data_IF_106373740881
#
_entry.id   IF_106373740881
#
_cell.length_a   1.000
_cell.length_b   1.000
_cell.length_c   1.000
_cell.angle_alpha   90.00
_cell.angle_beta   90.00
_cell.angle_gamma   90.00
#
_symmetry.space_group_name_H-M   'P 1'
#
loop_
_entity.id
_entity.type
_entity.pdbx_description
1 polymer ?
#
# COMPACT_ATOMS: atom_id res chain seq x y z
N UNK A 1 12.91 13.90 56.06
CA UNK A 1 12.01 12.48 56.91
C UNK A 1 11.40 11.96 55.53
N UNK A 2 11.38 10.67 54.95
CA UNK A 2 10.87 9.91 54.13
C UNK A 2 9.90 9.35 54.69
N UNK A 3 8.52 9.98 54.47
CA UNK A 3 7.64 9.04 55.02
C UNK A 3 7.36 7.48 54.46
N UNK A 4 7.27 6.59 55.11
CA UNK A 4 6.89 5.02 54.62
C UNK A 4 5.79 4.63 53.78
N UNK A 5 5.87 4.23 53.14
CA UNK A 5 4.93 3.45 51.87
C UNK A 5 3.44 2.90 52.64
N UNK A 6 2.60 3.45 52.80
CA UNK A 6 1.42 3.02 53.21
C UNK A 6 0.85 2.17 52.05
N UNK A 7 0.43 0.83 52.39
CA UNK A 7 -0.48 0.25 51.46
C UNK A 7 -1.98 0.46 51.70
N UNK A 8 -2.55 1.18 52.59
CA UNK A 8 -3.55 1.99 52.70
C UNK A 8 -3.93 3.21 51.25
N UNK A 9 -2.51 3.68 51.22
CA UNK A 9 -2.46 4.71 50.54
C UNK A 9 -2.56 4.56 48.75
N UNK A 10 -1.45 3.25 49.00
CA UNK A 10 -1.50 3.02 47.82
C UNK A 10 -2.77 2.25 47.08
N UNK A 11 -3.64 1.54 47.90
CA UNK A 11 -4.49 0.89 47.46
C UNK A 11 -6.09 1.51 47.44
N UNK A 12 -5.99 2.89 47.94
CA UNK A 12 -6.77 4.08 47.68
C UNK A 12 -6.63 5.21 46.38
N UNK A 13 -5.65 4.72 46.07
CA UNK A 13 -4.44 5.68 44.51
C UNK A 13 -5.26 4.65 43.92
N UNK A 14 -4.78 3.02 43.66
CA UNK A 14 -5.09 1.87 42.99
C UNK A 14 -6.90 2.05 42.41
N UNK A 15 -7.45 2.22 43.55
CA UNK A 15 -9.02 2.28 43.86
C UNK A 15 -9.91 3.50 42.61
N UNK A 16 -8.74 4.62 42.86
CA UNK A 16 -9.11 6.15 42.26
C UNK A 16 -9.23 5.79 40.76
N UNK A 17 -7.68 5.13 40.74
CA UNK A 17 -7.29 5.31 39.27
C UNK A 17 -8.46 4.27 38.12
N UNK A 18 -8.51 3.00 39.10
CA UNK A 18 -9.40 1.96 38.40
C UNK A 18 -10.76 2.61 37.85
N UNK A 19 -11.11 3.38 38.86
CA UNK A 19 -12.39 4.12 39.17
C UNK A 19 -12.58 5.12 37.87
N UNK A 20 -11.75 5.88 37.72
CA UNK A 20 -11.22 6.95 36.37
C UNK A 20 -11.26 6.10 35.26
N UNK A 21 -10.17 5.40 35.38
CA UNK A 21 -9.95 4.27 33.67
C UNK A 21 -11.75 3.80 33.06
N UNK A 22 -12.05 3.04 34.06
CA UNK A 22 -13.98 2.68 34.11
C UNK A 22 -14.74 3.27 33.34
N UNK A 23 -14.76 4.90 34.12
CA UNK A 23 -15.51 6.00 33.42
C UNK A 23 -15.05 6.25 32.38
N UNK A 24 -14.38 6.63 31.61
CA UNK A 24 -13.48 6.65 30.66
C UNK A 24 -13.81 5.55 29.13
N UNK A 25 -14.76 5.44 29.11
CA UNK A 25 -15.35 4.34 28.10
C UNK A 25 -14.20 3.99 26.62
N UNK A 26 -14.26 5.40 26.31
CA UNK A 26 -13.21 5.68 24.89
C UNK A 26 -12.08 5.09 25.08
N UNK A 27 -11.34 5.31 26.79
CA UNK A 27 -9.07 4.86 26.61
C UNK A 27 -9.66 3.46 26.54
N UNK A 28 -10.88 2.83 27.74
CA UNK A 28 -11.15 1.78 28.10
C UNK A 28 -11.29 0.65 26.46
N UNK A 29 -12.09 1.24 25.83
CA UNK A 29 -12.64 0.65 24.57
C UNK A 29 -11.35 0.80 23.29
N UNK A 30 -10.76 1.78 23.10
CA UNK A 30 -9.36 1.78 22.61
C UNK A 30 -8.03 0.42 22.88
N UNK A 31 -8.08 0.69 24.71
CA UNK A 31 -7.08 0.25 24.96
C UNK A 31 -7.37 -2.00 24.55
N UNK A 32 -8.78 -1.57 24.51
CA UNK A 32 -8.96 -3.67 24.33
C UNK A 32 -9.18 -3.51 22.51
N UNK A 33 -9.87 -2.72 22.10
CA UNK A 33 -9.91 -2.38 20.03
C UNK A 33 -8.43 -2.56 19.98
N UNK A 34 -8.45 -1.59 19.89
CA UNK A 34 -6.72 -1.75 19.02
C UNK A 34 -5.84 -3.07 19.17
N UNK A 35 -5.55 -3.79 20.54
CA UNK A 35 -5.03 -5.10 20.30
C UNK A 35 -5.59 -6.48 19.41
N UNK A 36 -7.27 -6.31 19.70
CA UNK A 36 -8.14 -6.76 19.12
C UNK A 36 -7.77 -6.93 17.64
N UNK A 37 -8.15 -5.71 17.02
CA UNK A 37 -8.10 -4.87 15.76
C UNK A 37 -6.44 -5.65 15.12
N UNK A 38 -5.88 -5.23 15.78
CA UNK A 38 -4.36 -5.73 15.35
C UNK A 38 -4.45 -7.72 15.49
N UNK A 39 -4.50 -8.39 16.51
CA UNK A 39 -4.44 -9.61 16.15
C UNK A 39 -5.43 -10.04 14.87
N UNK A 40 -6.54 -9.21 14.50
CA UNK A 40 -7.47 -10.26 13.27
C UNK A 40 -6.48 -9.60 12.56
N UNK A 41 -6.21 -8.03 12.27
CA UNK A 41 -5.15 -8.16 11.07
C UNK A 41 -3.79 -8.67 10.78
N UNK A 42 -3.13 -9.21 11.86
CA UNK A 42 -2.37 -10.08 12.07
C UNK A 42 -2.52 -11.35 11.62
N UNK A 43 -3.39 -11.88 12.02
CA UNK A 43 -3.94 -13.28 11.86
C UNK A 43 -4.14 -13.82 10.33
N UNK A 44 -4.97 -12.80 9.78
CA UNK A 44 -5.93 -13.07 8.93
C UNK A 44 -5.09 -12.36 7.43
N UNK A 45 -4.90 -10.80 7.95
CA UNK A 45 -4.60 -9.98 6.73
C UNK A 45 -3.26 -10.36 5.71
N UNK A 46 -2.45 -10.83 6.76
CA UNK A 46 -1.03 -11.12 6.42
C UNK A 46 -1.19 -12.43 5.47
N UNK A 47 -0.72 -12.58 4.55
CA UNK A 47 -0.04 -13.47 3.44
C UNK A 47 0.65 -13.26 2.41
N UNK A 48 2.01 -13.74 2.83
CA UNK A 48 3.29 -13.22 2.30
C UNK A 48 3.63 -14.54 0.59
N UNK A 49 2.86 -15.28 0.10
CA UNK A 49 2.13 -15.79 -0.45
C UNK A 49 1.41 -15.98 -1.46
N UNK A 50 1.18 -14.35 -2.34
CA UNK A 50 0.13 -14.40 -2.89
C UNK A 50 -0.58 -15.44 -4.44
N UNK A 51 -2.05 -15.20 -4.20
CA UNK A 51 -2.51 -16.21 -5.15
C UNK A 51 -2.82 -15.84 -6.19
N UNK A 52 -2.97 -16.28 -7.65
CA UNK A 52 -4.21 -15.38 -8.37
C UNK A 52 -3.35 -14.41 -8.78
N UNK A 53 -2.41 -13.81 -9.40
CA UNK A 53 -1.74 -12.45 -9.32
C UNK A 53 -2.56 -12.44 -11.07
N UNK A 54 -2.89 -11.45 -11.29
CA UNK A 54 -3.50 -10.67 -12.52
C UNK A 54 -1.83 -10.88 -13.78
N UNK A 55 -2.88 -11.82 -14.61
CA UNK A 55 -1.39 -12.06 -15.58
C UNK A 55 -2.32 -11.50 -17.34
N UNK A 56 -1.19 -10.79 -18.10
CA UNK A 56 -1.92 -10.80 -19.20
C UNK A 56 -1.34 -11.80 -20.37
N UNK A 57 -2.02 -12.33 -21.27
CA UNK A 57 -1.22 -13.24 -22.35
C UNK A 57 -1.74 -12.52 -23.70
N UNK A 58 0.52 -12.19 -24.28
CA UNK A 58 0.18 -11.87 -25.57
C UNK A 58 0.52 -13.23 -26.36
N UNK A 59 0.26 -14.24 -27.28
CA UNK A 59 -0.06 -15.00 -27.92
C UNK A 59 -0.01 -14.90 -29.35
N UNK A 60 1.10 -14.75 -29.84
CA UNK A 60 1.24 -14.75 -31.56
C UNK A 60 0.88 -16.02 -32.51
N UNK A 61 1.35 -17.53 -31.23
CA UNK A 61 0.68 -18.80 -31.79
C UNK A 61 -0.72 -19.21 -31.08
N UNK A 62 -1.51 -19.76 -31.95
CA UNK A 62 -2.73 -20.32 -31.48
C UNK A 62 -2.99 -21.91 -31.25
N UNK A 63 -2.15 -22.56 -31.09
CA UNK A 63 -1.99 -23.85 -30.92
C UNK A 63 -2.53 -24.60 -29.83
N UNK A 64 -2.68 -25.87 -29.69
CA UNK A 64 -2.65 -26.38 -28.83
C UNK A 64 -1.83 -26.53 -27.63
N UNK A 65 -0.33 -26.87 -27.86
CA UNK A 65 0.69 -26.09 -27.19
C UNK A 65 0.78 -25.25 -26.56
N UNK A 66 0.34 -24.05 -27.03
CA UNK A 66 0.10 -22.91 -26.58
C UNK A 66 -0.82 -22.51 -25.73
N UNK A 67 -2.58 -23.39 -25.60
CA UNK A 67 -3.58 -23.86 -24.47
C UNK A 67 -3.21 -24.68 -23.34
N UNK A 68 -2.13 -25.66 -23.95
CA UNK A 68 -1.65 -26.43 -22.36
C UNK A 68 -0.78 -25.38 -21.87
N UNK A 69 0.32 -24.80 -22.47
CA UNK A 69 1.02 -24.07 -21.28
C UNK A 69 -0.11 -23.00 -20.63
N UNK A 70 -0.84 -22.31 -21.04
CA UNK A 70 -1.32 -21.07 -20.02
C UNK A 70 -2.56 -22.11 -19.47
N UNK A 71 -3.15 -23.29 -19.47
CA UNK A 71 -3.85 -24.13 -18.65
C UNK A 71 -2.92 -24.71 -17.29
N UNK A 72 -1.56 -24.77 -17.74
CA UNK A 72 -0.42 -25.13 -16.52
C UNK A 72 -0.10 -23.69 -15.44
N UNK A 73 0.08 -22.71 -16.57
CA UNK A 73 0.46 -21.69 -16.14
C UNK A 73 -1.00 -21.30 -14.84
N UNK A 74 -2.44 -21.14 -15.05
CA UNK A 74 -3.32 -20.88 -14.61
C UNK A 74 -3.60 -22.46 -13.43
N UNK A 75 -3.14 -23.46 -13.87
CA UNK A 75 -2.89 -24.44 -12.62
C UNK A 75 -2.32 -24.82 -11.58
N UNK A 76 -1.15 -23.61 -11.49
CA UNK A 76 -0.25 -23.58 -10.46
C UNK A 76 -0.96 -23.00 -9.43
N UNK A 77 -2.00 -21.98 -9.61
CA UNK A 77 -2.91 -20.76 -8.80
C UNK A 77 -1.95 -19.71 -8.06
N UNK A 78 -1.03 -19.26 -8.98
CA UNK A 78 -0.45 -18.46 -8.80
C UNK A 78 -1.25 -17.43 -9.77
N UNK A 79 -1.35 -17.20 -10.74
CA UNK A 79 -1.16 -17.07 -12.16
C UNK A 79 -3.03 -16.58 -12.34
N UNK A 80 -3.71 -15.63 -12.40
CA UNK A 80 -5.10 -15.50 -12.94
C UNK A 80 -4.68 -14.83 -14.26
N UNK A 81 -5.23 -15.34 -15.51
CA UNK A 81 -5.44 -14.77 -16.59
C UNK A 81 -6.56 -13.71 -16.95
N UNK A 82 -6.08 -12.67 -16.74
CA UNK A 82 -7.68 -11.86 -16.75
C UNK A 82 -7.97 -10.73 -18.13
N UNK A 83 -6.72 -11.25 -18.86
CA UNK A 83 -7.18 -10.53 -20.30
C UNK A 83 -6.16 -11.14 -21.43
N UNK A 84 -6.18 -11.23 -22.68
CA UNK A 84 -5.62 -11.29 -24.31
C UNK A 84 -5.25 -10.27 -24.60
N UNK A 85 -3.86 -9.86 -24.47
CA UNK A 85 -3.60 -8.17 -25.56
C UNK A 85 -3.35 -8.93 -26.71
N UNK A 86 -3.86 -7.99 -27.23
CA UNK A 86 -3.59 -8.07 -29.40
C UNK A 86 -2.20 -7.55 -29.64
N UNK A 87 -1.50 -6.33 -28.69
CA UNK A 87 -0.51 -5.59 -29.09
C UNK A 87 0.63 -5.96 -28.01
N UNK A 88 2.15 -5.65 -28.11
CA UNK A 88 2.90 -4.90 -26.60
C UNK A 88 2.75 -4.21 -26.02
N UNK A 89 2.09 -2.87 -27.12
CA UNK A 89 1.57 -1.84 -26.41
C UNK A 89 0.27 -1.77 -25.12
N UNK A 90 -0.19 -2.32 -25.95
CA UNK A 90 -0.84 -3.22 -24.48
C UNK A 90 -0.69 -3.73 -23.22
N UNK A 91 0.34 -4.68 -23.35
CA UNK A 91 0.75 -4.95 -22.19
C UNK A 91 1.59 -4.24 -21.64
N UNK A 92 2.29 -3.12 -22.30
CA UNK A 92 2.75 -2.26 -21.94
C UNK A 92 2.27 -1.06 -20.57
N UNK A 93 0.78 -0.99 -21.27
CA UNK A 93 0.26 -0.24 -20.51
C UNK A 93 -0.40 -0.62 -19.50
N UNK A 94 -0.80 -1.85 -19.59
CA UNK A 94 -1.40 -2.47 -18.69
C UNK A 94 -0.49 -2.97 -17.33
N UNK A 95 0.86 -3.37 -17.78
CA UNK A 95 1.57 -3.45 -16.64
C UNK A 95 2.50 -1.95 -15.98
N UNK A 96 1.92 -1.01 -17.24
CA UNK A 96 2.30 0.65 -15.85
C UNK A 96 1.13 1.32 -14.81
N UNK A 97 0.47 1.08 -15.39
CA UNK A 97 -0.79 1.36 -14.82
C UNK A 97 -1.24 0.02 -13.71
N UNK A 98 -0.06 -0.82 -13.37
CA UNK A 98 -0.36 -2.20 -12.16
C UNK A 98 -1.86 -2.45 -12.59
N UNK A 99 -2.44 -2.68 -13.78
CA UNK A 99 -3.60 -3.39 -13.85
C UNK A 99 -3.38 -5.27 -13.63
N UNK A 100 -2.39 -5.29 -14.46
CA UNK A 100 -1.59 -6.80 -14.41
C UNK A 100 -0.10 -6.86 -13.78
N UNK A 101 0.40 -8.24 -12.98
CA UNK A 101 1.21 -8.08 -12.51
C UNK A 101 2.24 -9.03 -13.37
N UNK A 102 1.87 -9.92 -14.46
CA UNK A 102 2.70 -10.59 -14.57
C UNK A 102 2.23 -10.30 -16.48
N UNK A 103 3.24 -10.18 -17.43
CA UNK A 103 2.72 -10.60 -18.81
C UNK A 103 3.46 -11.90 -19.82
N UNK A 104 2.79 -12.53 -20.64
CA UNK A 104 3.39 -13.85 -20.88
C UNK A 104 3.19 -13.41 -22.28
N UNK A 105 4.47 -13.24 -23.03
CA UNK A 105 4.70 -13.38 -24.63
C UNK A 105 4.99 -14.87 -25.11
N UNK A 106 4.15 -15.30 -26.03
CA UNK A 106 4.57 -16.39 -26.56
C UNK A 106 4.51 -16.06 -28.19
N UNK A 107 5.98 -16.28 -28.37
CA UNK A 107 6.59 -15.82 -29.72
C UNK A 107 5.88 -16.56 -30.99
N UNK A 108 5.74 -15.71 -32.26
CA UNK A 108 5.33 -16.66 -33.36
C UNK A 108 5.86 -17.57 -33.91
N UNK A 109 5.08 -18.94 -34.10
CA UNK A 109 5.56 -19.89 -34.78
C UNK A 109 6.16 -21.26 -33.50
N UNK A 110 5.87 -20.84 -32.05
CA UNK A 110 6.51 -21.50 -30.98
C UNK A 110 6.08 -23.03 -30.78
N UNK A 111 4.93 -23.03 -31.60
CA UNK A 111 4.47 -25.00 -31.86
C UNK A 111 5.09 -25.61 -32.74
N UNK A 112 5.78 -24.67 -33.80
CA UNK A 112 6.67 -25.26 -35.14
C UNK A 112 8.35 -25.45 -34.79
N UNK A 113 8.14 -24.49 -34.13
CA UNK A 113 10.02 -24.89 -33.49
C UNK A 113 10.10 -25.65 -32.23
N UNK A 114 8.93 -25.56 -31.02
CA UNK A 114 8.88 -26.89 -30.38
C UNK A 114 8.88 -28.35 -30.86
N UNK A 115 8.42 -28.49 -32.05
CA UNK A 115 8.61 -29.91 -32.65
C UNK A 115 9.68 -29.90 -33.02
N UNK A 116 10.13 -28.99 -33.56
CA UNK A 116 11.27 -29.64 -34.73
C UNK A 116 12.56 -29.44 -33.24
N UNK A 117 12.44 -29.21 -32.27
CA UNK A 117 13.04 -29.27 -30.95
C UNK A 117 13.90 -27.66 -30.65
N UNK A 118 13.77 -27.23 -31.42
CA UNK A 118 14.86 -25.73 -31.06
C UNK A 118 14.34 -25.05 -29.97
N UNK A 119 14.03 -25.02 -29.12
CA UNK A 119 13.52 -24.84 -27.63
C UNK A 119 13.24 -22.98 -27.64
N UNK A 120 12.26 -23.13 -28.20
CA UNK A 120 11.51 -21.64 -28.57
C UNK A 120 11.13 -20.72 -26.57
N UNK A 121 11.54 -19.73 -26.91
CA UNK A 121 11.66 -18.70 -25.42
C UNK A 121 10.30 -18.36 -25.15
N UNK A 122 9.77 -18.81 -24.53
CA UNK A 122 8.39 -17.49 -23.78
C UNK A 122 9.07 -16.65 -23.21
N UNK A 123 8.74 -15.18 -23.20
CA UNK A 123 8.73 -14.56 -22.28
C UNK A 123 7.86 -14.05 -21.35
N UNK A 124 8.27 -14.13 -19.77
CA UNK A 124 7.45 -13.34 -18.84
C UNK A 124 8.01 -11.90 -17.73
N UNK A 125 7.33 -10.86 -18.48
CA UNK A 125 7.41 -9.95 -17.73
C UNK A 125 7.09 -10.09 -16.50
N UNK A 126 7.85 -9.40 -15.34
CA UNK A 126 7.19 -9.32 -13.93
C UNK A 126 7.34 -8.09 -13.45
N UNK A 127 6.46 -7.07 -13.00
CA UNK A 127 6.21 -6.23 -12.48
C UNK A 127 6.93 -6.34 -11.36
N UNK A 128 8.28 -6.46 -11.03
CA UNK A 128 9.32 -6.12 -9.77
C UNK A 128 9.33 -4.95 -8.78
N UNK A 129 8.19 -4.13 -8.97
CA UNK A 129 8.14 -2.93 -7.97
C UNK A 129 7.87 -3.19 -6.30
N UNK A 130 6.94 -4.47 -6.21
CA UNK A 130 6.64 -5.46 -5.13
C UNK A 130 7.36 -7.00 -5.45
N UNK A 131 9.14 -7.25 -4.85
CA UNK A 131 9.44 -8.20 -4.67
C UNK A 131 8.77 -9.43 -4.21
N UNK A 132 8.27 -9.19 -3.39
CA UNK A 132 7.13 -10.49 -1.91
C UNK A 132 6.93 -11.02 -3.13
N UNK A 133 5.31 -10.17 -3.75
CA UNK A 133 4.68 -10.68 -4.46
C UNK A 133 5.01 -11.42 -6.13
N UNK A 134 6.40 -10.93 -6.46
CA UNK A 134 6.47 -11.61 -8.00
C UNK A 134 6.96 -12.90 -7.46
N UNK A 135 7.77 -13.62 -5.79
CA UNK A 135 8.96 -13.87 -5.95
C UNK A 135 8.97 -15.45 -6.24
N UNK A 136 7.06 -15.82 -5.61
CA UNK A 136 6.93 -17.10 -5.14
C UNK A 136 6.55 -17.38 -7.02
N UNK A 137 5.60 -16.86 -7.70
CA UNK A 137 5.07 -16.95 -8.91
C UNK A 137 6.22 -17.18 -9.85
N UNK A 138 7.52 -16.21 -9.85
CA UNK A 138 8.46 -16.80 -10.59
C UNK A 138 9.38 -18.06 -10.53
N UNK A 139 9.26 -18.20 -8.88
CA UNK A 139 9.70 -19.85 -8.71
C UNK A 139 9.01 -20.81 -9.20
N UNK A 140 6.99 -20.65 -9.50
CA UNK A 140 6.50 -21.43 -9.95
C UNK A 140 6.56 -21.80 -11.24
N UNK A 141 7.18 -20.58 -11.94
CA UNK A 141 7.30 -20.68 -13.42
C UNK A 141 8.70 -21.34 -13.95
N UNK A 142 10.02 -21.62 -12.78
CA UNK A 142 10.51 -22.59 -13.46
C UNK A 142 9.93 -24.17 -13.60
N UNK A 143 9.23 -24.75 -12.44
CA UNK A 143 8.01 -26.06 -12.36
C UNK A 143 7.30 -26.15 -13.55
N UNK A 144 6.86 -24.87 -14.14
CA UNK A 144 6.63 -25.39 -15.06
C UNK A 144 7.46 -25.35 -16.66
N UNK A 145 8.33 -25.10 -16.71
CA UNK A 145 9.07 -25.29 -17.20
C UNK A 145 9.78 -26.39 -17.73
N UNK A 146 9.40 -27.49 -16.36
CA UNK A 146 9.88 -29.05 -16.50
C UNK A 146 8.62 -29.75 -17.20
N UNK A 147 7.37 -29.61 -16.71
CA UNK A 147 6.28 -30.08 -16.56
C UNK A 147 5.62 -29.87 -17.71
N UNK A 148 4.75 -28.59 -17.90
CA UNK A 148 3.56 -28.03 -18.72
C UNK A 148 3.50 -28.98 -19.81
N UNK A 149 4.33 -29.12 -20.86
CA UNK A 149 4.00 -29.62 -21.99
C UNK A 149 4.75 -31.65 -21.84
N UNK A 150 5.16 -31.81 -20.87
CA UNK A 150 5.40 -33.40 -20.78
C UNK A 150 4.21 -34.18 -21.16
N UNK A 151 2.72 -34.13 -21.06
CA UNK A 151 1.75 -35.14 -21.62
C UNK A 151 1.73 -34.62 -23.03
N UNK A 152 1.85 -33.58 -23.46
CA UNK A 152 1.42 -33.60 -24.94
C UNK A 152 2.64 -33.39 -26.46
N UNK A 153 3.83 -33.53 -25.08
CA UNK A 153 4.88 -33.95 -26.11
C UNK A 153 5.09 -35.93 -26.33
N UNK A 154 4.20 -36.09 -25.56
CA UNK A 154 4.11 -37.84 -25.46
C UNK A 154 4.23 -38.63 -26.62
N UNK A 155 5.16 -39.22 -27.41
CA UNK A 155 5.32 -40.04 -28.79
C UNK A 155 5.64 -38.91 -29.88
N UNK A 156 6.14 -37.45 -29.12
CA UNK A 156 6.47 -36.53 -30.23
C UNK A 156 8.11 -37.46 -30.60
N UNK A 157 8.98 -37.49 -31.61
CA UNK A 157 10.24 -38.04 -31.45
C UNK A 157 10.74 -36.38 -31.49
N UNK A 158 11.21 -35.91 -30.10
CA UNK A 158 11.85 -34.55 -30.13
C UNK A 158 13.23 -34.86 -30.21
N UNK A 159 14.23 -34.21 -30.83
CA UNK A 159 15.96 -34.12 -31.08
C UNK A 159 16.27 -34.05 -29.79
N UNK A 160 15.46 -33.49 -28.71
CA UNK A 160 16.28 -33.05 -27.35
C UNK A 160 16.24 -34.33 -26.63
N UNK A 161 17.35 -34.38 -25.23
CA UNK A 161 17.36 -35.72 -24.71
C UNK A 161 15.96 -35.20 -23.48
N UNK A 162 15.78 -36.22 -23.03
CA UNK A 162 14.74 -36.28 -21.90
C UNK A 162 14.62 -35.83 -21.02
N UNK A 163 15.84 -35.07 -20.20
CA UNK A 163 16.15 -34.75 -19.15
C UNK A 163 16.55 -32.61 -19.30
N UNK A 164 16.00 -32.57 -20.54
CA UNK A 164 16.33 -31.08 -20.73
C UNK A 164 14.59 -30.37 -21.15
N UNK A 165 14.27 -29.04 -20.84
CA UNK A 165 13.23 -28.79 -20.93
C UNK A 165 13.06 -28.46 -22.63
N UNK A 166 11.61 -28.88 -22.87
CA UNK A 166 11.22 -28.67 -24.44
C UNK A 166 11.61 -27.00 -24.71
N UNK A 167 11.23 -26.27 -23.82
CA UNK A 167 11.18 -24.67 -24.38
C UNK A 167 11.78 -24.03 -22.99
N UNK A 168 12.18 -22.79 -23.53
CA UNK A 168 12.52 -21.81 -22.27
C UNK A 168 11.49 -20.95 -21.68
N UNK A 169 11.76 -20.76 -20.46
CA UNK A 169 11.29 -19.21 -19.95
C UNK A 169 12.15 -18.06 -19.76
N UNK A 170 11.96 -17.07 -20.19
CA UNK A 170 12.67 -15.70 -19.89
C UNK A 170 12.29 -14.89 -18.91
N UNK A 171 12.26 -14.74 -17.85
CA UNK A 171 11.89 -13.38 -16.88
C UNK A 171 12.22 -12.96 -16.75
N UNK A 172 11.71 -11.16 -17.22
CA UNK A 172 12.52 -9.96 -17.43
C UNK A 172 11.40 -9.56 -15.98
N UNK A 173 12.52 -9.00 -15.03
CA UNK A 173 11.94 -8.20 -14.02
C UNK A 173 11.87 -6.87 -14.37
N UNK A 174 10.78 -6.37 -14.45
CA UNK A 174 10.79 -4.84 -14.86
C UNK A 174 10.44 -4.00 -13.98
N UNK A 175 11.12 -2.88 -14.26
CA UNK A 175 10.91 -1.94 -12.77
C UNK A 175 12.07 -2.07 -11.99
N UNK A 176 12.38 -3.43 -11.37
CA UNK A 176 13.23 -3.29 -10.49
C UNK A 176 14.35 -4.91 -10.95
N UNK A 177 14.96 -4.80 -11.60
CA UNK A 177 15.75 -5.59 -12.39
C UNK A 177 16.33 -6.79 -11.91
N UNK A 178 17.02 -5.73 -10.46
CA UNK A 178 18.58 -6.73 -9.57
C UNK A 178 17.53 -6.92 -8.67
N UNK A 179 16.00 -6.65 -8.26
CA UNK A 179 15.11 -7.30 -6.90
C UNK A 179 15.91 -6.51 -5.43
N UNK A 180 16.18 -5.39 -5.70
CA UNK A 180 16.40 -4.05 -4.88
C UNK A 180 15.67 -3.98 -4.30
N UNK A 181 15.50 -4.51 -2.54
CA UNK A 181 14.28 -4.11 -1.83
C UNK A 181 14.07 -3.03 -1.39
N UNK A 182 15.21 -1.86 -1.12
CA UNK A 182 15.00 -0.84 -1.10
C UNK A 182 14.01 0.41 -2.33
N UNK A 183 14.14 -0.31 -3.44
CA UNK A 183 12.63 0.27 -4.23
C UNK A 183 11.90 0.24 -3.83
N UNK A 184 11.37 -0.88 -3.20
CA UNK A 184 10.15 -1.13 -2.81
C UNK A 184 9.54 -0.34 -1.26
N UNK A 185 10.74 -0.36 -0.62
CA UNK A 185 10.59 -0.19 0.84
C UNK A 185 10.43 1.55 0.84
N UNK A 186 11.47 2.47 0.78
CA UNK A 186 11.88 3.80 0.65
C UNK A 186 10.79 4.73 -0.10
N UNK A 187 10.22 4.35 -1.05
CA UNK A 187 8.87 5.30 -1.34
C UNK A 187 7.79 4.80 -0.32
N UNK A 188 7.55 3.71 -0.46
CA UNK A 188 6.57 3.26 0.80
C UNK A 188 6.63 4.06 2.22
N UNK A 189 7.88 3.86 2.28
CA UNK A 189 8.29 5.08 3.81
C UNK A 189 7.83 6.34 4.02
N UNK A 190 8.24 7.22 3.16
CA UNK A 190 7.61 8.17 2.45
C UNK A 190 5.91 8.84 3.39
N UNK A 191 5.13 7.89 2.40
CA UNK A 191 4.26 7.48 2.88
C UNK A 191 3.66 7.15 4.21
N UNK A 192 4.32 6.04 4.79
CA UNK A 192 3.98 6.08 6.19
C UNK A 192 4.63 6.72 6.92
N UNK A 193 5.68 7.75 7.05
CA UNK A 193 6.26 8.59 8.14
C UNK A 193 5.12 9.45 7.86
N UNK A 194 4.97 9.56 6.89
CA UNK A 194 3.75 11.11 6.65
C UNK A 194 2.75 11.01 7.35
N UNK A 195 2.10 9.47 7.02
CA UNK A 195 0.27 9.30 7.98
C UNK A 195 0.93 9.30 9.60
N UNK A 196 1.31 8.93 9.83
CA UNK A 196 1.91 9.19 11.38
C UNK A 196 2.76 10.53 11.97
N UNK A 197 3.39 10.83 11.21
CA UNK A 197 3.49 12.49 11.82
C UNK A 197 2.39 13.66 11.74
N UNK A 198 2.26 13.63 10.61
CA UNK A 198 1.19 14.65 10.17
C UNK A 198 -0.56 13.86 10.82
N UNK A 199 -0.94 13.02 11.34
CA UNK A 199 -1.77 12.74 11.72
C UNK A 199 -2.02 13.45 13.40
N UNK A 200 -0.60 12.55 13.85
CA UNK A 200 -0.30 12.69 14.95
C UNK A 200 -0.35 14.59 15.42
N UNK A 201 0.47 15.21 14.95
CA UNK A 201 0.71 16.20 15.45
C UNK A 201 -0.58 17.34 15.16
N UNK A 202 -1.68 16.95 14.18
CA UNK A 202 -2.91 17.84 13.90
C UNK A 202 -3.92 17.02 14.80
N UNK A 203 -3.73 15.95 15.07
CA UNK A 203 -4.32 15.05 16.05
C UNK A 203 -4.35 15.74 17.88
N UNK A 204 -3.38 16.23 17.79
CA UNK A 204 -2.78 16.80 19.42
C UNK A 204 -3.04 18.55 19.57
N UNK A 205 -3.16 19.42 17.91
CA UNK A 205 -3.07 20.54 18.01
C UNK A 205 -4.44 20.93 18.55
N UNK A 206 -5.49 20.57 18.24
CA UNK A 206 -6.94 21.32 19.49
C UNK A 206 -6.70 20.91 20.74
N UNK A 207 -6.38 19.60 20.73
CA UNK A 207 -6.80 18.56 22.19
C UNK A 207 -5.64 19.75 23.59
N UNK A 208 -4.45 19.94 22.98
CA UNK A 208 -3.72 20.55 23.50
C UNK A 208 -4.22 22.10 24.03
N UNK A 209 -4.75 22.49 23.41
CA UNK A 209 -5.50 24.08 23.21
C UNK A 209 -6.30 23.87 24.32
N UNK A 210 -7.23 22.73 24.23
CA UNK A 210 -8.35 22.36 24.96
C UNK A 210 -8.10 21.98 26.28
N UNK A 211 -6.99 21.34 26.73
CA UNK A 211 -6.20 20.81 27.74
C UNK A 211 -5.72 21.97 28.80
N UNK A 212 -5.26 22.97 27.39
CA UNK A 212 -4.49 24.40 28.33
C UNK A 212 -5.30 25.43 28.68
N UNK A 213 -6.84 25.37 28.42
CA UNK A 213 -7.92 26.23 28.56
C UNK A 213 -7.95 27.35 27.74
N UNK A 214 -7.19 27.22 26.15
CA UNK A 214 -6.63 28.08 25.34
C UNK A 214 -8.44 28.43 24.30
N UNK A 215 -8.98 27.28 24.40
CA UNK A 215 -9.65 26.93 23.52
C UNK A 215 -10.48 28.09 23.68
N UNK A 216 -11.26 29.03 24.62
CA UNK A 216 -12.12 29.84 24.53
C UNK A 216 -10.98 31.15 24.14
N UNK A 217 -10.07 31.59 24.44
CA UNK A 217 -9.44 32.59 23.56
C UNK A 217 -9.54 32.20 21.81
N UNK A 218 -10.04 30.75 21.40
CA UNK A 218 -10.35 31.09 20.14
C UNK A 218 -11.53 31.08 19.87
N UNK A 219 -12.50 30.69 20.66
CA UNK A 219 -13.94 30.96 20.25
C UNK A 219 -14.35 32.18 20.56
N UNK A 220 -14.02 33.43 21.13
CA UNK A 220 -13.69 34.48 21.29
C UNK A 220 -13.28 35.26 19.77
N UNK A 221 -12.34 34.98 19.27
CA UNK A 221 -11.97 35.66 17.81
C UNK A 221 -13.51 34.74 17.19
N UNK A 222 -13.43 35.83 16.04
CA UNK A 222 -14.53 36.22 14.77
C UNK A 222 -13.87 35.27 13.27
N UNK A 223 -13.81 34.53 14.09
CA UNK A 223 -13.30 33.27 12.84
C UNK A 223 -14.33 32.15 12.33
N UNK A 224 -14.40 31.77 11.22
CA UNK A 224 -14.87 30.94 10.63
C UNK A 224 -14.11 29.55 10.71
N UNK A 225 -15.00 28.32 11.21
CA UNK A 225 -14.46 27.07 11.36
C UNK A 225 -13.58 26.72 10.25
N UNK A 226 -13.47 27.03 9.08
CA UNK A 226 -12.59 27.02 8.11
C UNK A 226 -11.44 27.51 7.77
N UNK A 227 -11.50 28.71 8.10
CA UNK A 227 -10.07 29.81 8.73
C UNK A 227 -9.32 29.02 9.76
N UNK A 228 -10.28 28.32 11.05
CA UNK A 228 -9.55 27.93 11.82
C UNK A 228 -8.41 26.87 11.17
N UNK A 229 -9.23 26.03 10.73
CA UNK A 229 -8.58 24.66 10.36
C UNK A 229 -7.77 24.64 9.22
N UNK A 230 -7.93 25.62 8.04
CA UNK A 230 -6.74 26.04 6.97
C UNK A 230 -5.63 27.08 7.65
N UNK A 231 -5.12 27.55 8.74
CA UNK A 231 -4.62 27.85 9.54
C UNK A 231 -4.05 27.36 10.81
N UNK A 232 -4.48 26.13 10.86
CA UNK A 232 -3.49 25.09 11.28
C UNK A 232 -3.10 24.29 10.44
N UNK A 233 -3.92 23.88 9.34
CA UNK A 233 -3.16 22.68 8.62
C UNK A 233 -2.26 23.29 7.35
N UNK A 234 -1.95 24.89 6.47
CA UNK A 234 -0.95 25.20 6.09
C UNK A 234 0.51 24.86 6.99
N UNK A 235 0.84 25.16 8.28
CA UNK A 235 1.66 25.27 8.78
C UNK A 235 2.78 23.83 8.46
N UNK A 236 1.35 22.98 8.96
CA UNK A 236 1.84 21.63 8.93
C UNK A 236 1.69 20.70 7.52
N UNK A 237 1.29 21.38 6.32
CA UNK A 237 1.78 20.83 4.89
C UNK A 237 3.33 21.34 4.79
N UNK A 238 3.82 22.54 5.07
CA UNK A 238 5.08 23.09 4.78
C UNK A 238 6.27 22.16 5.92
N UNK A 239 6.14 21.36 7.01
CA UNK A 239 6.55 20.81 7.70
C UNK A 239 6.25 18.93 7.03
N UNK A 240 5.48 18.93 6.68
CA UNK A 240 5.44 17.35 5.70
C UNK A 240 6.19 17.62 4.82
N UNK A 241 6.21 18.73 3.65
CA UNK A 241 6.75 19.02 2.83
C UNK A 241 8.42 19.16 2.97
N UNK A 242 8.66 19.60 3.66
CA UNK A 242 10.16 19.73 4.15
C UNK A 242 11.06 18.20 4.46
N UNK A 243 9.60 17.09 5.60
CA UNK A 243 9.71 16.30 5.78
C UNK A 243 10.26 15.12 4.33
N UNK A 244 8.65 14.89 3.93
CA UNK A 244 9.19 14.76 2.18
C UNK A 244 10.03 14.48 1.49
N UNK A 245 10.49 16.17 1.10
CA UNK A 245 12.10 16.57 0.72
C UNK A 245 13.09 15.79 1.40
N UNK A 246 13.30 15.96 2.41
CA UNK A 246 14.38 14.75 2.95
C UNK A 246 14.72 13.57 2.90
N UNK A 247 13.20 12.99 2.53
CA UNK A 247 12.93 11.77 2.38
C UNK A 247 13.33 11.97 1.16
N UNK A 248 13.40 12.35 -0.01
CA UNK A 248 13.43 11.96 -0.84
C UNK A 248 14.59 11.75 -1.66
N UNK A 249 15.11 13.18 -0.96
CA UNK A 249 16.62 13.52 -1.14
C UNK A 249 17.34 12.04 -0.30
N UNK A 250 17.27 11.43 0.69
CA UNK A 250 17.58 10.41 1.23
C UNK A 250 17.63 9.34 0.64
N UNK A 251 16.29 9.17 -0.16
CA UNK A 251 16.01 7.75 -1.29
C UNK A 251 17.08 7.60 -2.46
N UNK A 252 17.41 9.20 -2.82
CA UNK A 252 18.11 8.87 -4.10
C UNK A 252 19.67 8.81 -3.72
N UNK A 253 20.10 9.87 -2.67
CA UNK A 253 22.08 9.73 -2.53
C UNK A 253 21.90 8.33 -1.56
N UNK A 254 21.49 7.99 -0.32
CA UNK A 254 21.58 7.07 0.58
C UNK A 254 21.64 5.46 -0.54
N UNK A 255 19.82 5.53 -0.74
CA UNK A 255 19.68 4.11 -1.10
C UNK A 255 19.62 3.59 -3.11
N UNK A 256 20.11 4.96 -3.70
CA UNK A 256 19.83 4.79 -4.85
C UNK A 256 18.81 4.50 -5.81
N UNK A 257 16.96 4.90 -4.80
CA UNK A 257 15.92 5.11 -5.70
C UNK A 257 16.14 6.03 -7.21
N UNK A 258 16.01 4.99 -7.99
CA UNK A 258 15.35 5.91 -9.22
C UNK A 258 14.46 6.92 -9.37
N UNK A 259 14.79 7.94 -9.86
CA UNK A 259 13.49 8.80 -10.11
C UNK A 259 13.46 8.97 -11.79
N UNK A 260 12.65 8.22 -12.46
CA UNK A 260 11.90 8.14 -13.42
C UNK A 260 11.32 8.72 -14.17
N UNK A 261 10.07 8.96 -13.22
CA UNK A 261 8.74 10.18 -13.53
C UNK A 261 9.09 11.57 -13.02
N UNK A 262 8.06 12.24 -13.24
CA UNK A 262 8.22 13.74 -12.73
C UNK A 262 7.86 13.85 -10.97
N UNK A 263 9.42 14.48 -10.77
CA UNK A 263 8.97 15.11 -9.41
C UNK A 263 7.92 15.94 -8.98
N UNK A 264 7.78 16.89 -9.99
CA UNK A 264 6.70 18.25 -9.56
C UNK A 264 5.34 17.21 -9.49
N UNK A 265 4.91 16.32 -10.91
CA UNK A 265 4.13 15.52 -10.13
C UNK A 265 3.65 14.89 -8.74
N UNK A 266 4.78 13.96 -8.46
CA UNK A 266 4.92 12.88 -7.10
C UNK A 266 4.44 14.28 -5.95
N UNK A 267 5.52 15.72 -5.75
CA UNK A 267 4.88 17.17 -5.07
C UNK A 267 4.16 17.01 -4.93
N UNK A 268 3.08 17.08 -5.92
CA UNK A 268 2.00 17.61 -5.92
C UNK A 268 1.00 16.36 -5.49
N UNK A 269 0.65 15.01 -6.11
CA UNK A 269 0.30 14.26 -4.99
C UNK A 269 0.93 13.49 -3.70
N UNK A 270 1.81 14.41 -3.28
CA UNK A 270 2.17 14.20 -1.74
C UNK A 270 1.51 15.75 -0.82
N UNK A 271 0.88 16.60 -1.68
CA UNK A 271 0.79 17.42 -0.91
C UNK A 271 -0.60 17.22 -0.74
N UNK A 272 -1.52 16.36 -2.29
CA UNK A 272 -2.92 16.35 -1.55
C UNK A 272 -3.16 15.23 -0.82
N UNK A 273 -2.15 14.27 -0.77
CA UNK A 273 -1.73 13.18 0.48
C UNK A 273 -1.11 13.67 1.92
N UNK A 274 -1.12 14.57 1.69
CA UNK A 274 -0.49 15.23 3.32
C UNK A 274 -2.09 16.40 3.96
N UNK A 275 -2.58 16.60 2.65
CA UNK A 275 -4.21 17.10 3.23
C UNK A 275 -5.08 15.75 3.83
N UNK A 276 -5.48 14.85 2.90
CA UNK A 276 -5.61 13.96 3.68
C UNK A 276 -5.40 13.33 4.76
N UNK A 277 -4.49 13.33 5.06
CA UNK A 277 -3.36 12.95 6.74
C UNK A 277 -4.30 14.23 7.48
N UNK A 278 -3.55 15.29 7.26
CA UNK A 278 -4.12 16.75 8.19
C UNK A 278 -6.06 16.76 8.71
N UNK A 279 -6.61 16.52 7.48
CA UNK A 279 -8.13 16.16 7.44
C UNK A 279 -8.56 15.10 8.77
N UNK A 280 -8.14 13.73 8.50
CA UNK A 280 -8.13 12.80 9.53
C UNK A 280 -7.63 12.96 10.77
N UNK A 281 -6.03 13.99 11.04
CA UNK A 281 -5.80 14.45 11.92
C UNK A 281 -6.87 15.16 12.73
N UNK A 282 -7.19 16.36 12.70
CA UNK A 282 -8.36 17.59 12.43
C UNK A 282 -9.55 16.85 13.35
N UNK A 283 -9.93 15.68 12.37
CA UNK A 283 -10.86 15.10 13.04
C UNK A 283 -11.00 14.28 14.43
N UNK A 284 -9.61 13.57 14.52
CA UNK A 284 -9.66 12.91 15.80
C UNK A 284 -9.13 14.23 17.00
N UNK A 285 -8.57 14.97 16.71
CA UNK A 285 -8.73 16.45 17.60
C UNK A 285 -9.85 16.98 17.65
N UNK A 286 -10.96 17.10 17.21
CA UNK A 286 -12.34 17.61 17.58
C UNK A 286 -13.33 16.77 17.90
N UNK A 287 -12.86 15.07 18.01
CA UNK A 287 -13.53 13.98 18.77
C UNK A 287 -12.46 13.75 20.44
N UNK A 288 -11.48 13.70 20.51
CA UNK A 288 -10.62 13.51 21.83
C UNK A 288 -10.90 14.18 22.51
N UNK A 289 -11.34 13.99 23.87
CA UNK A 289 -10.86 14.35 25.00
C UNK A 289 -9.67 15.48 25.67
N UNK A 290 -8.65 14.52 25.19
CA UNK A 290 -7.58 14.58 25.80
C UNK A 290 -6.28 14.28 24.95
N UNK A 291 -4.87 14.28 25.17
CA UNK A 291 -4.28 14.19 24.46
C UNK A 291 -3.83 12.87 23.88
N UNK A 292 -4.09 12.35 24.99
CA UNK A 292 -4.10 10.38 25.04
C UNK A 292 -4.78 9.98 24.03
N UNK A 293 -5.94 10.11 24.30
CA UNK A 293 -6.68 9.69 23.67
C UNK A 293 -6.77 10.24 22.32
N UNK A 294 -6.13 11.06 21.83
CA UNK A 294 -5.85 11.89 20.08
C UNK A 294 -4.63 11.42 19.48
N UNK A 295 -3.96 10.65 20.80
CA UNK A 295 -2.29 9.77 20.40
C UNK A 295 -3.11 7.90 20.08
N UNK A 296 -3.90 7.94 20.69
CA UNK A 296 -4.88 6.48 20.90
C UNK A 296 -5.78 6.13 19.32
N UNK A 297 -6.18 7.41 18.85
CA UNK A 297 -6.94 7.29 17.57
C UNK A 297 -6.16 7.92 16.28
N UNK A 298 -5.33 8.21 16.51
CA UNK A 298 -3.72 8.15 15.41
C UNK A 298 -3.33 7.11 15.72
N UNK A 299 -3.13 6.13 16.92
CA UNK A 299 -2.39 4.59 16.20
C UNK A 299 -3.56 3.67 15.68
N UNK A 300 -4.83 3.94 16.06
CA UNK A 300 -5.73 3.02 15.76
C UNK A 300 -6.04 3.29 14.08
N UNK A 301 -6.14 4.49 13.56
CA UNK A 301 -5.97 5.01 12.07
C UNK A 301 -4.84 4.34 11.22
N UNK A 302 -3.38 4.49 12.05
CA UNK A 302 -1.92 4.64 11.59
C UNK A 302 -1.74 2.72 11.03
N UNK A 303 -2.12 2.08 12.39
CA UNK A 303 -1.72 0.64 12.05
C UNK A 303 -2.35 -0.25 11.15
N UNK A 304 -3.88 -0.22 10.75
CA UNK A 304 -4.50 -0.58 9.64
C UNK A 304 -4.27 -0.33 8.45
N UNK A 305 -3.98 1.26 8.56
CA UNK A 305 -3.20 1.92 6.98
C UNK A 305 -1.70 1.60 6.82
N UNK A 306 -1.21 1.42 7.84
CA UNK A 306 0.63 0.75 7.62
C UNK A 306 0.41 -0.70 6.79
N UNK A 307 -0.83 -1.41 7.84
CA UNK A 307 -1.09 -3.10 7.44
C UNK A 307 -1.89 -3.06 5.90
N UNK A 308 -2.80 -2.54 5.84
CA UNK A 308 -3.86 -3.03 4.61
C UNK A 308 -3.15 -2.08 3.59
N UNK A 309 -2.13 -1.39 3.50
CA UNK A 309 -2.00 -0.44 2.30
C UNK A 309 -0.54 -1.08 1.08
N UNK A 310 -0.23 -2.35 1.29
CA UNK A 310 0.40 -2.78 0.89
C UNK A 310 1.94 -2.67 0.92
N UNK A 311 2.18 -2.10 1.72
CA UNK A 311 3.82 -1.33 2.37
C UNK A 311 4.14 -2.77 2.81
N UNK A 312 4.10 -3.30 3.92
CA UNK A 312 4.79 -4.44 4.40
C UNK A 312 4.31 -5.88 3.83
N UNK A 313 3.11 -6.16 3.44
CA UNK A 313 2.62 -7.59 2.90
C UNK A 313 2.01 -7.04 1.68
N UNK A 314 2.15 -8.25 0.21
CA UNK A 314 1.74 -7.73 -1.21
C UNK A 314 0.23 -7.46 -0.92
N UNK A 315 -0.06 -6.65 -1.47
CA UNK A 315 -1.70 -5.86 -1.22
C UNK A 315 -2.82 -7.02 -2.00
N UNK A 316 -2.40 -7.28 -3.06
CA UNK A 316 -3.19 -8.48 -3.73
C UNK A 316 -3.02 -10.21 -2.86
N UNK A 317 -1.82 -10.24 -2.35
CA UNK A 317 -2.42 -11.37 -1.16
C UNK A 317 -3.13 -11.60 0.28
N UNK A 318 -3.26 -10.13 0.35
CA UNK A 318 -4.67 -10.42 1.15
C UNK A 318 -5.83 -10.74 1.15
N UNK A 319 -6.91 -11.27 1.85
CA UNK A 319 -8.56 -11.46 2.03
C UNK A 319 -9.03 -10.40 1.00
N UNK A 320 -10.26 -10.68 0.19
CA UNK A 320 -10.73 -9.56 -0.19
C UNK A 320 -11.58 -8.27 0.73
N UNK A 321 -11.94 -8.99 1.78
CA UNK A 321 -11.97 -7.86 2.72
C UNK A 321 -11.36 -6.81 3.15
N UNK A 322 -9.76 -7.53 3.63
CA UNK A 322 -8.43 -6.43 3.79
C UNK A 322 -8.27 -5.65 2.58
N UNK A 323 -7.94 -5.79 1.25
CA UNK A 323 -8.55 -4.88 0.04
C UNK A 323 -9.32 -4.18 -0.01
N UNK A 324 -10.80 -4.19 0.25
CA UNK A 324 -11.55 -3.13 0.37
C UNK A 324 -11.41 -2.57 1.44
N UNK A 325 -11.12 -2.75 2.16
CA UNK A 325 -10.60 -1.60 3.89
C UNK A 325 -9.42 -0.77 3.34
N UNK A 326 -8.53 -1.35 2.61
CA UNK A 326 -7.16 -0.95 2.17
C UNK A 326 -7.31 0.26 1.10
N UNK A 327 -8.80 -0.29 -0.01
CA UNK A 327 -8.63 0.86 -0.87
C UNK A 327 -9.44 1.88 -0.09
N UNK A 328 -9.98 2.06 0.63
CA UNK A 328 -10.53 3.20 1.49
C UNK A 328 -9.39 4.10 2.34
N UNK A 329 -8.35 3.41 2.03
CA UNK A 329 -7.40 4.28 3.13
C UNK A 329 -6.64 4.79 1.87
N UNK A 330 -6.21 5.95 2.04
CA UNK A 330 -5.36 7.07 1.27
C UNK A 330 -4.05 6.79 1.26
N UNK A 331 -3.09 6.15 2.35
CA UNK A 331 -2.04 5.73 2.15
C UNK A 331 -1.96 4.54 1.16
N UNK A 332 -2.64 3.35 1.04
CA UNK A 332 -2.94 2.59 -0.23
C UNK A 332 -2.50 3.15 -1.67
N UNK A 333 -3.06 4.34 -2.11
CA UNK A 333 -3.20 5.30 -3.32
C UNK A 333 -1.86 5.57 -3.43
N UNK A 334 -1.31 6.44 -2.31
CA UNK A 334 0.08 6.82 -2.20
C UNK A 334 1.22 6.53 -2.25
N UNK A 335 1.21 5.32 -1.82
CA UNK A 335 2.04 4.42 -2.43
C UNK A 335 2.40 3.81 -3.66
N UNK A 336 1.08 3.51 -4.53
CA UNK A 336 0.62 2.94 -5.73
C UNK A 336 1.24 4.14 -6.59
N UNK A 337 0.94 5.40 -5.72
CA UNK A 337 1.33 7.15 -6.97
C UNK A 337 2.74 7.06 -6.84
N UNK A 338 3.25 6.72 -5.84
CA UNK A 338 5.01 7.21 -5.05
C UNK A 338 5.68 6.24 -6.44
N UNK A 339 5.10 4.68 -5.92
CA UNK A 339 6.31 3.92 -7.08
C UNK A 339 6.41 3.76 -8.38
N UNK A 340 4.87 3.90 -8.42
CA UNK A 340 4.59 4.72 -10.34
C UNK A 340 5.11 5.93 -10.87
N UNK A 341 5.65 6.53 -10.17
CA UNK A 341 6.27 7.99 -10.54
C UNK A 341 7.68 7.46 -10.50
N UNK A 342 8.28 6.68 -9.15
CA UNK A 342 9.57 7.06 -9.00
C UNK A 342 10.20 5.93 -9.55
N UNK A 343 9.33 4.61 -9.83
CA UNK A 343 10.19 3.36 -10.25
C UNK A 343 9.58 2.80 -11.87
N UNK A 344 8.44 3.75 -12.00
CA UNK A 344 8.32 2.79 -13.65
C UNK A 344 7.55 4.29 -14.42
N UNK A 345 8.11 5.35 -14.31
CA UNK A 345 7.91 6.59 -14.53
C UNK A 345 6.51 7.34 -14.60
N UNK A 346 5.65 6.54 -14.16
CA UNK A 346 4.29 6.99 -14.80
C UNK A 346 4.15 8.51 -14.32
N UNK A 347 2.94 8.84 -15.61
CA UNK A 347 2.72 10.32 -15.81
C UNK A 347 1.11 10.51 -14.97
N UNK A 348 0.77 11.71 -15.47
CA UNK A 348 -1.46 12.14 -14.87
C UNK A 348 -1.60 10.87 -14.98
N UNK A 349 -2.01 10.29 -16.43
CA UNK A 349 -2.69 9.73 -16.73
C UNK A 349 -2.75 7.94 -16.28
N UNK A 350 -1.72 7.72 -15.44
CA UNK A 350 -1.54 6.51 -14.75
C UNK A 350 -2.13 6.20 -13.40
N UNK A 351 -1.88 7.61 -12.84
CA UNK A 351 -2.14 7.70 -11.67
C UNK A 351 -3.38 8.80 -11.23
N UNK A 352 -3.60 9.25 -12.01
CA UNK A 352 -5.06 9.92 -11.65
C UNK A 352 -6.25 9.25 -11.57
N UNK A 353 -6.72 7.56 -11.40
CA UNK A 353 -7.54 6.94 -10.78
C UNK A 353 -7.07 6.75 -8.93
N UNK A 354 -5.56 6.77 -8.55
CA UNK A 354 -5.27 6.92 -7.50
C UNK A 354 -5.43 8.11 -6.42
N UNK A 355 -5.58 9.21 -7.73
CA UNK A 355 -5.24 10.55 -7.07
C UNK A 355 -6.84 10.58 -7.34
N UNK A 356 -8.04 10.42 -7.62
CA UNK A 356 -9.17 10.87 -7.85
C UNK A 356 -9.92 9.92 -6.31
N UNK A 357 -9.02 8.69 -6.03
CA UNK A 357 -9.67 8.06 -5.06
C UNK A 357 -9.10 9.11 -3.32
N UNK A 358 -8.15 9.68 -3.39
CA UNK A 358 -7.02 10.25 -2.56
C UNK A 358 -8.48 11.81 -2.19
N UNK A 359 -8.14 12.31 -3.47
CA UNK A 359 -8.74 13.32 -3.18
C UNK A 359 -11.09 13.24 -3.10
N UNK A 360 -11.58 12.30 -3.34
CA UNK A 360 -12.36 11.73 -2.49
C UNK A 360 -12.25 11.32 -1.00
N UNK A 361 -11.29 10.66 -0.65
CA UNK A 361 -11.50 10.55 0.54
C UNK A 361 -11.30 12.26 1.35
N UNK A 362 -10.43 12.87 0.88
CA UNK A 362 -10.09 14.39 1.74
C UNK A 362 -11.55 15.28 1.94
N UNK A 363 -12.40 14.96 0.46
CA UNK A 363 -13.22 15.71 1.00
C UNK A 363 -14.32 14.48 1.56
N UNK A 364 -14.26 13.50 2.08
CA UNK A 364 -14.97 13.14 3.00
C UNK A 364 -14.75 13.24 4.28
N UNK A 365 -12.90 13.39 4.53
CA UNK A 365 -12.82 13.63 5.92
C UNK A 365 -12.81 15.09 6.44
N UNK A 366 -12.68 15.80 5.31
CA UNK A 366 -12.60 17.69 5.70
C UNK A 366 -14.31 17.92 5.70
N UNK A 367 -14.91 17.26 5.43
CA UNK A 367 -16.01 17.39 5.53
C UNK A 367 -16.71 16.84 6.72
N UNK A 368 -16.37 15.60 7.00
CA UNK A 368 -16.45 15.00 8.34
C UNK A 368 -15.94 15.93 10.16
N UNK A 369 -14.79 16.11 9.42
CA UNK A 369 -13.92 17.09 10.26
C UNK A 369 -15.04 18.32 10.92
N UNK A 370 -15.43 19.30 9.79
CA UNK A 370 -16.06 20.49 9.48
C UNK A 370 -17.42 20.14 10.38
N UNK A 371 -18.21 18.86 10.20
CA UNK A 371 -19.68 19.06 10.95
C UNK A 371 -19.49 18.41 12.47
N UNK A 372 -18.37 17.84 12.72
CA UNK A 372 -17.67 17.86 14.19
C UNK A 372 -16.91 19.04 14.82
N UNK A 373 -16.78 20.05 13.90
CA UNK A 373 -16.40 21.32 14.43
C UNK A 373 -17.58 22.07 15.17
N UNK A 374 -17.60 22.24 16.83
CA UNK A 374 -17.92 22.81 17.40
C UNK A 374 -18.11 24.23 17.21
N UNK A 375 -19.00 24.88 17.04
CA UNK A 375 -18.35 26.32 17.79
C UNK A 375 -18.38 27.24 19.22
N UNK A 376 -19.36 26.23 19.72
CA UNK A 376 -20.13 26.26 21.15
C UNK A 376 -19.56 25.43 22.44
N UNK A 377 -19.31 26.05 23.14
CA UNK A 377 -18.66 25.85 24.62
C UNK A 377 -19.63 24.33 25.53
N UNK A 378 -20.79 24.10 24.54
CA UNK A 378 -21.83 22.68 25.39
C UNK A 378 -21.22 21.54 24.66
#
# INVERSE_FOLDING_TARGET
MRRPLSLLRLGAMLMKEFNHMRRDRTTLGMMVGIPLIQLVLFGFAINTDPKALPTVIYSADSSAYTRSFTAALVNTGYFDVVAEARSEDTVDDMLARGQVQFAVTIPQNFSRDLVRGQRPQILVEADATDPVATGSAISALEQIKLRALSRDLLGVALPTPPSQPAFNVVVHRRYNPENITQYNIVPGLMGVVLTMTLVMITGLAVTRERERGTMENLLAMPVRPMEVMLGKILPYVIVGYVQAVIILIAAAVLFGVPVEGSVGLLSASTILFMVANLAVGFTFSTIAQNQLQAVQMTFFFFLPSLLLSGFMFPFRGMPLWAQTIGEALPLTHFLRIARGILLKGNGFTEIFPDLLAILAFVIVASGIAMARYRQTLD
#
